data_IF_402600337436
#
_entry.id   IF_402600337436
#
_cell.length_a   1.000
_cell.length_b   1.000
_cell.length_c   1.000
_cell.angle_alpha   90.00
_cell.angle_beta   90.00
_cell.angle_gamma   90.00
#
_symmetry.space_group_name_H-M   'P 1'
#
loop_
_entity.id
_entity.type
_entity.pdbx_description
1 polymer ?
#
# COMPACT_ATOMS: atom_id res chain seq x y z
N UNK A 1 19.06 1.64 29.03
CA UNK A 1 18.35 1.55 27.95
C UNK A 1 18.53 2.23 26.86
N UNK A 2 19.50 1.46 25.79
CA UNK A 2 19.98 2.09 24.20
C UNK A 2 19.62 0.91 23.23
N UNK A 3 18.86 1.98 22.10
CA UNK A 3 18.40 1.46 21.67
C UNK A 3 19.14 0.79 20.25
N UNK A 4 19.17 -0.50 19.85
CA UNK A 4 20.08 -1.05 18.96
C UNK A 4 20.26 -0.60 17.92
N UNK A 5 21.42 -0.38 17.78
CA UNK A 5 22.17 0.35 16.10
C UNK A 5 21.08 -0.21 15.36
N UNK A 6 20.43 -0.64 14.51
CA UNK A 6 19.82 -1.43 13.34
C UNK A 6 18.40 -0.47 13.34
N UNK A 7 17.57 -0.29 15.02
CA UNK A 7 16.85 0.52 15.01
C UNK A 7 16.85 2.04 15.48
N UNK A 8 17.87 2.53 15.19
CA UNK A 8 18.29 4.07 15.19
C UNK A 8 17.71 4.39 13.97
N UNK A 9 17.92 4.49 13.01
CA UNK A 9 17.21 4.81 11.97
C UNK A 9 15.87 4.47 11.84
N UNK A 10 15.02 3.48 11.91
CA UNK A 10 13.83 4.26 12.48
C UNK A 10 13.34 4.54 13.55
N UNK A 11 14.36 4.95 14.51
CA UNK A 11 13.50 5.65 15.43
C UNK A 11 13.97 7.22 15.15
N UNK A 12 14.63 7.51 14.23
CA UNK A 12 15.00 9.15 14.17
C UNK A 12 14.17 9.27 13.08
N UNK A 13 13.15 8.25 11.92
CA UNK A 13 12.53 8.74 11.05
C UNK A 13 11.37 8.88 11.89
N UNK A 14 10.83 8.38 13.31
CA UNK A 14 9.47 7.92 13.76
C UNK A 14 9.99 8.97 14.70
N UNK A 15 10.59 9.59 15.58
CA UNK A 15 11.22 10.63 15.98
C UNK A 15 10.84 12.44 15.17
N UNK A 16 11.24 12.45 13.86
CA UNK A 16 10.82 13.54 12.66
C UNK A 16 9.82 13.50 12.27
N UNK A 17 8.83 12.10 12.16
CA UNK A 17 7.19 12.32 12.35
C UNK A 17 6.33 12.69 13.60
N UNK A 18 6.39 12.52 14.84
CA UNK A 18 6.17 12.87 15.78
C UNK A 18 6.28 14.55 15.87
N UNK A 19 7.70 15.29 15.51
CA UNK A 19 7.87 16.75 15.35
C UNK A 19 7.12 17.61 14.32
N UNK A 20 6.17 16.46 13.51
CA UNK A 20 5.46 17.52 11.96
C UNK A 20 4.23 16.85 12.86
N UNK A 21 4.06 16.10 13.51
CA UNK A 21 2.64 16.07 13.88
C UNK A 21 2.46 17.08 15.40
N UNK A 22 3.53 17.44 15.44
CA UNK A 22 3.54 18.42 16.65
C UNK A 22 2.82 17.59 18.45
N UNK A 23 3.31 15.93 18.02
CA UNK A 23 2.76 15.51 18.80
C UNK A 23 4.10 14.34 19.64
N UNK A 24 3.67 13.98 21.31
CA UNK A 24 4.89 13.63 21.71
C UNK A 24 4.91 12.02 21.24
N UNK A 25 6.33 11.70 21.32
CA UNK A 25 6.69 10.29 20.44
C UNK A 25 6.11 8.88 21.08
N UNK A 26 5.53 9.41 22.56
CA UNK A 26 4.98 8.08 23.00
C UNK A 26 3.09 8.12 22.63
N UNK A 27 2.87 9.11 22.60
CA UNK A 27 1.45 9.81 22.17
C UNK A 27 1.49 8.98 20.39
N UNK A 28 2.29 9.58 19.46
CA UNK A 28 2.24 8.68 18.21
C UNK A 28 2.48 6.99 18.20
N UNK A 29 3.25 6.52 19.41
CA UNK A 29 3.36 5.14 19.55
C UNK A 29 1.74 4.40 19.94
N UNK A 30 1.18 5.07 20.75
CA UNK A 30 0.14 4.70 21.06
C UNK A 30 -0.99 4.71 20.46
N UNK A 31 -0.74 5.94 19.20
CA UNK A 31 -2.16 5.93 18.23
C UNK A 31 -1.41 4.55 16.95
N UNK A 32 -0.84 3.99 17.26
CA UNK A 32 -0.02 3.33 16.59
C UNK A 32 -0.19 2.37 17.05
N UNK A 33 -0.28 1.76 18.11
CA UNK A 33 -0.91 0.72 18.77
C UNK A 33 -2.35 0.22 18.46
N UNK A 34 -3.16 1.36 18.97
CA UNK A 34 -4.63 1.74 18.88
C UNK A 34 -5.10 1.21 17.48
N UNK A 35 -4.42 1.91 16.20
CA UNK A 35 -4.99 1.55 14.88
C UNK A 35 -4.15 -0.13 14.39
N UNK A 36 -3.13 -0.69 15.27
CA UNK A 36 -3.01 -2.17 15.02
C UNK A 36 -3.93 -2.60 15.49
N UNK A 37 -4.34 -2.74 16.66
CA UNK A 37 -5.20 -3.67 17.69
C UNK A 37 -6.69 -3.25 16.75
N UNK A 38 -7.22 -2.52 16.62
CA UNK A 38 -8.17 -2.00 15.82
C UNK A 38 -8.30 -2.73 14.45
N UNK A 39 -7.55 -2.91 13.43
CA UNK A 39 -6.93 -3.60 12.52
C UNK A 39 -6.85 -4.99 12.56
N UNK A 40 -5.83 -5.63 13.35
CA UNK A 40 -5.71 -6.85 13.81
C UNK A 40 -5.79 -7.47 14.69
N UNK A 41 -6.64 -7.03 15.97
CA UNK A 41 -7.08 -7.25 17.32
C UNK A 41 -8.08 -8.37 16.94
N UNK A 42 -9.44 -8.33 15.84
CA UNK A 42 -10.12 -9.47 15.26
C UNK A 42 -9.05 -10.44 14.94
N UNK A 43 -8.32 -10.59 13.97
CA UNK A 43 -7.09 -11.37 13.77
C UNK A 43 -6.69 -12.24 14.71
N UNK A 44 -6.35 -11.73 15.98
CA UNK A 44 -5.41 -12.06 16.73
C UNK A 44 -6.92 -13.12 17.87
N UNK A 45 -8.03 -13.12 17.66
CA UNK A 45 -8.99 -13.86 18.09
C UNK A 45 -9.82 -14.90 17.57
N UNK A 46 -8.49 -15.98 17.38
CA UNK A 46 -9.36 -17.13 17.08
C UNK A 46 -8.02 -17.79 17.78
N UNK A 47 -8.19 -18.12 19.28
CA UNK A 47 -7.69 -19.35 19.94
C UNK A 47 -9.20 -20.03 19.61
N UNK A 48 -9.35 -21.42 19.50
CA UNK A 48 -10.20 -22.53 19.00
C UNK A 48 -10.47 -22.72 20.46
N UNK A 49 -12.62 -22.37 20.19
CA UNK A 49 -12.58 -22.29 22.10
C UNK A 49 -13.18 -24.01 21.87
N UNK A 50 -12.60 -25.02 22.12
CA UNK A 50 -13.05 -26.47 22.58
C UNK A 50 -13.26 -25.99 23.94
N UNK A 51 -14.86 -25.90 24.04
CA UNK A 51 -15.47 -27.00 25.32
C UNK A 51 -16.88 -25.97 25.21
N UNK A 52 -17.71 -26.56 24.74
CA UNK A 52 -19.46 -26.83 25.05
C UNK A 52 -19.38 -26.48 26.67
N UNK A 53 -20.63 -25.23 27.06
CA UNK A 53 -21.29 -25.52 28.08
C UNK A 53 -22.34 -24.53 28.38
N UNK A 54 -23.95 -25.12 28.31
CA UNK A 54 -24.96 -24.91 28.12
C UNK A 54 -25.21 -23.50 29.16
N UNK A 55 -25.02 -22.08 29.43
CA UNK A 55 -26.00 -21.67 30.32
C UNK A 55 -26.70 -20.18 29.74
N UNK A 56 -28.35 -20.76 30.46
CA UNK A 56 -29.58 -20.38 29.94
C UNK A 56 -29.43 -18.49 29.45
N UNK A 57 -30.87 -17.74 28.85
CA UNK A 57 -29.97 -16.52 28.60
C UNK A 57 -30.83 -15.55 30.06
N UNK A 58 -30.04 -15.10 30.95
CA UNK A 58 -30.49 -14.00 31.44
C UNK A 58 -30.59 -12.41 31.00
N UNK A 59 -31.50 -12.43 31.08
CA UNK A 59 -32.33 -11.07 30.29
C UNK A 59 -31.52 -9.76 31.05
N UNK A 60 -30.87 -9.39 30.59
CA UNK A 60 -29.80 -7.82 30.65
C UNK A 60 -31.55 -6.51 29.68
N UNK A 61 -31.55 -6.34 30.95
CA UNK A 61 -32.21 -4.46 30.43
C UNK A 61 -30.97 -3.35 30.03
N UNK A 62 -31.06 -3.61 28.32
CA UNK A 62 -30.12 -2.58 27.86
C UNK A 62 -30.90 -1.28 27.97
N UNK A 63 -30.54 -0.26 29.07
CA UNK A 63 -30.33 1.17 29.08
C UNK A 63 -30.09 1.75 27.75
N UNK A 64 -30.85 2.46 27.07
CA UNK A 64 -30.63 3.06 25.61
C UNK A 64 -29.31 3.73 25.73
N UNK A 65 -28.24 3.74 25.38
CA UNK A 65 -27.10 5.03 24.93
C UNK A 65 -27.88 6.18 24.30
N UNK A 66 -27.22 7.20 25.19
CA UNK A 66 -27.13 8.24 24.45
C UNK A 66 -26.78 8.38 23.36
N UNK A 67 -27.20 9.27 22.37
CA UNK A 67 -26.37 8.85 20.75
C UNK A 67 -25.15 9.73 20.97
N UNK A 68 -24.52 9.22 20.36
CA UNK A 68 -23.11 9.88 20.32
C UNK A 68 -22.59 11.25 19.68
N UNK A 69 -22.17 12.24 20.55
CA UNK A 69 -22.25 13.44 20.00
C UNK A 69 -21.15 13.55 18.53
N UNK A 70 -21.88 14.05 18.06
CA UNK A 70 -21.72 14.26 16.61
C UNK A 70 -20.21 15.05 16.69
N UNK A 71 -19.10 14.53 16.59
CA UNK A 71 -17.89 15.10 16.03
C UNK A 71 -17.93 15.63 14.49
N UNK A 72 -18.36 17.29 14.69
CA UNK A 72 -17.98 17.55 12.97
C UNK A 72 -16.88 16.81 12.76
N UNK A 73 -16.67 16.25 11.86
CA UNK A 73 -15.39 15.86 11.05
C UNK A 73 -15.20 16.91 10.21
N UNK A 74 -14.13 17.66 10.92
CA UNK A 74 -13.44 18.65 9.75
C UNK A 74 -12.53 18.16 9.47
N UNK A 75 -12.46 17.54 8.65
CA UNK A 75 -11.15 16.73 7.53
C UNK A 75 -10.19 18.20 7.07
N UNK A 76 -9.18 18.72 7.69
CA UNK A 76 -8.25 19.17 7.35
C UNK A 76 -7.62 18.54 6.15
N UNK A 77 -7.78 18.91 4.85
CA UNK A 77 -7.12 18.23 3.87
C UNK A 77 -6.13 18.95 3.38
N UNK A 78 -4.94 18.26 4.80
CA UNK A 78 -3.37 18.13 4.35
C UNK A 78 -2.91 17.89 3.18
N UNK A 79 -2.74 18.34 2.21
CA UNK A 79 -1.92 18.29 0.94
C UNK A 79 -0.44 17.87 1.39
N UNK A 80 -0.38 16.29 1.70
CA UNK A 80 1.54 16.21 2.04
C UNK A 80 1.84 16.21 0.19
N UNK A 81 2.62 17.46 0.01
CA UNK A 81 3.71 17.05 -1.61
C UNK A 81 4.89 16.55 -0.84
N UNK A 82 5.32 15.59 -1.24
CA UNK A 82 6.11 15.39 -1.08
C UNK A 82 7.63 15.84 -1.96
N UNK A 83 7.99 16.45 -1.61
CA UNK A 83 9.05 17.45 -2.46
C UNK A 83 10.06 16.32 -3.00
N UNK A 84 10.59 15.97 -4.33
CA UNK A 84 10.95 15.41 -5.47
C UNK A 84 12.35 15.30 -5.52
N UNK A 85 13.09 14.86 -4.02
CA UNK A 85 14.39 14.91 -3.97
C UNK A 85 14.93 13.82 -3.49
N UNK A 86 13.97 12.50 -3.86
CA UNK A 86 14.80 11.11 -3.55
C UNK A 86 14.66 10.36 -5.23
N UNK A 87 14.02 11.35 -6.12
CA UNK A 87 13.63 10.76 -7.08
C UNK A 87 14.34 10.90 -8.51
N UNK A 88 15.85 11.45 -8.10
CA UNK A 88 16.11 12.24 -9.33
C UNK A 88 17.76 11.95 -9.45
N UNK A 89 18.76 11.20 -9.42
CA UNK A 89 19.60 10.81 -9.77
C UNK A 89 19.59 10.27 -11.33
N UNK A 90 18.47 9.96 -12.20
CA UNK A 90 18.67 9.52 -13.66
C UNK A 90 18.13 10.44 -14.42
N UNK A 91 17.21 11.73 -14.38
CA UNK A 91 16.20 12.44 -14.40
C UNK A 91 16.90 12.89 -15.50
N UNK A 92 18.31 13.51 -15.76
CA UNK A 92 18.81 14.01 -16.57
C UNK A 92 19.30 14.02 -17.83
N UNK A 93 19.32 12.58 -17.78
CA UNK A 93 19.69 11.78 -19.08
C UNK A 93 18.84 11.05 -20.06
N UNK A 94 18.01 10.46 -19.12
CA UNK A 94 16.70 9.66 -20.02
C UNK A 94 16.08 10.35 -21.37
N UNK A 95 15.77 10.34 -22.01
CA UNK A 95 15.16 10.63 -23.46
C UNK A 95 13.74 10.14 -22.71
N UNK A 96 12.56 10.55 -23.22
CA UNK A 96 11.02 10.27 -23.09
C UNK A 96 11.49 9.23 -23.72
N UNK A 97 11.79 8.22 -24.71
CA UNK A 97 12.10 6.87 -24.90
C UNK A 97 12.56 5.55 -23.91
N UNK A 98 13.12 6.75 -22.73
CA UNK A 98 14.09 5.33 -21.72
C UNK A 98 13.14 5.26 -20.75
N UNK A 99 12.25 6.09 -20.37
CA UNK A 99 10.97 5.71 -19.53
C UNK A 99 10.61 3.96 -19.25
N UNK A 100 10.40 3.58 -18.12
CA UNK A 100 9.60 2.01 -17.99
C UNK A 100 8.42 2.04 -18.91
N UNK A 101 7.63 3.10 -19.29
CA UNK A 101 6.49 2.77 -19.58
C UNK A 101 6.99 2.37 -21.42
N UNK A 102 7.71 3.30 -21.98
CA UNK A 102 7.98 3.38 -23.50
C UNK A 102 8.77 1.88 -23.94
N UNK A 103 9.77 1.62 -22.68
CA UNK A 103 10.36 0.34 -22.44
C UNK A 103 9.72 -0.65 -22.66
N UNK A 104 8.43 -0.33 -22.16
CA UNK A 104 7.52 -1.75 -21.52
C UNK A 104 6.53 -2.00 -23.02
N UNK A 105 6.28 -0.61 -23.96
CA UNK A 105 5.64 -0.40 -24.58
C UNK A 105 6.42 -1.42 -25.97
N UNK A 106 7.70 -0.84 -26.60
CA UNK A 106 8.58 -1.64 -27.51
C UNK A 106 8.22 -3.02 -26.85
N UNK A 107 8.67 -3.28 -25.89
CA UNK A 107 8.89 -5.32 -25.58
C UNK A 107 7.81 -5.63 -26.03
N UNK A 108 6.20 -4.96 -25.61
CA UNK A 108 4.74 -5.92 -26.41
C UNK A 108 5.12 -5.63 -27.56
N UNK A 109 5.31 -4.53 -28.40
CA UNK A 109 5.40 -4.67 -30.14
C UNK A 109 6.47 -5.82 -30.27
N UNK A 110 7.42 -5.92 -29.80
CA UNK A 110 8.14 -6.81 -30.24
C UNK A 110 7.98 -8.20 -29.88
N UNK A 111 6.60 -8.55 -28.85
CA UNK A 111 6.57 -9.68 -28.53
C UNK A 111 5.61 -10.03 -29.31
N UNK A 112 4.14 -9.32 -29.53
CA UNK A 112 3.15 -9.25 -29.74
C UNK A 112 2.98 -10.31 -31.13
N UNK A 113 2.47 -11.44 -31.34
CA UNK A 113 2.29 -12.03 -32.52
C UNK A 113 1.19 -11.56 -33.50
N UNK A 114 0.16 -11.18 -32.88
CA UNK A 114 -1.33 -10.15 -33.20
C UNK A 114 -2.24 -11.48 -32.01
N UNK A 115 -1.99 -12.51 -31.45
CA UNK A 115 -3.08 -13.00 -30.29
C UNK A 115 -2.64 -12.67 -28.97
N UNK A 116 -1.80 -11.35 -29.05
CA UNK A 116 -1.12 -10.89 -27.22
C UNK A 116 -0.48 -11.69 -27.04
N UNK A 117 0.34 -10.70 -25.30
CA UNK A 117 1.77 -11.25 -25.35
C UNK A 117 0.96 -12.18 -23.83
N UNK A 118 1.52 -13.31 -23.22
CA UNK A 118 1.39 -13.87 -21.81
C UNK A 118 1.85 -13.09 -20.98
N UNK A 119 1.17 -12.86 -19.85
CA UNK A 119 1.62 -11.75 -18.63
C UNK A 119 3.03 -12.14 -18.49
N UNK A 120 3.14 -13.72 -18.01
CA UNK A 120 4.01 -13.58 -17.01
C UNK A 120 5.72 -13.87 -18.37
N UNK A 121 5.48 -14.20 -19.18
CA UNK A 121 6.70 -13.70 -20.53
C UNK A 121 6.90 -12.54 -20.39
N UNK A 122 5.93 -11.50 -20.72
CA UNK A 122 5.89 -10.21 -20.63
C UNK A 122 6.79 -9.82 -19.19
N UNK A 123 6.37 -9.73 -18.00
CA UNK A 123 7.14 -9.35 -16.61
C UNK A 123 8.66 -9.98 -17.02
N UNK A 124 8.72 -11.30 -17.46
CA UNK A 124 10.50 -12.10 -16.96
C UNK A 124 11.11 -11.11 -18.16
N UNK A 125 10.76 -10.80 -19.31
CA UNK A 125 10.95 -10.02 -20.55
C UNK A 125 11.66 -8.28 -20.16
N UNK A 126 10.80 -8.01 -19.22
CA UNK A 126 10.37 -6.58 -18.50
C UNK A 126 11.24 -6.75 -17.55
N UNK A 127 11.75 -7.62 -16.53
CA UNK A 127 12.78 -7.16 -15.93
C UNK A 127 14.00 -7.49 -16.20
N UNK A 128 14.64 -8.64 -17.21
CA UNK A 128 15.46 -8.60 -18.10
C UNK A 128 15.82 -7.24 -18.85
N UNK A 129 15.01 -6.68 -19.13
CA UNK A 129 15.09 -5.10 -19.79
C UNK A 129 15.64 -4.06 -18.34
N UNK A 130 15.47 -3.97 -17.30
CA UNK A 130 15.68 -3.40 -16.39
C UNK A 130 14.68 -2.55 -15.78
N UNK A 131 13.08 -2.95 -15.82
CA UNK A 131 12.26 -2.18 -15.68
C UNK A 131 12.00 -2.27 -14.33
N UNK A 132 12.21 -1.34 -13.08
CA UNK A 132 12.24 -1.68 -12.36
C UNK A 132 10.59 -2.16 -11.92
N UNK A 133 9.80 -3.15 -10.98
CA UNK A 133 8.43 -3.82 -10.82
C UNK A 133 7.93 -3.96 -11.44
N UNK A 134 8.12 -4.62 -12.71
CA UNK A 134 7.03 -4.55 -14.39
C UNK A 134 5.52 -5.27 -13.90
N UNK A 135 5.55 -5.96 -13.13
CA UNK A 135 3.96 -6.28 -12.60
C UNK A 135 3.27 -4.81 -11.97
N UNK A 136 3.79 -3.87 -11.43
CA UNK A 136 3.34 -2.65 -11.13
C UNK A 136 3.22 -1.79 -12.56
N UNK A 137 4.26 -1.70 -13.12
CA UNK A 137 3.89 -0.72 -14.14
C UNK A 137 2.99 -1.17 -15.04
N UNK A 138 2.92 -2.52 -15.73
CA UNK A 138 1.35 -3.56 -16.02
C UNK A 138 0.72 -2.92 -15.62
N UNK A 139 -0.33 -2.86 -14.41
CA UNK A 139 -1.28 -2.93 -13.71
C UNK A 139 -1.13 -1.07 -13.70
N UNK A 140 -0.18 0.07 -13.96
CA UNK A 140 -0.94 0.96 -14.12
C UNK A 140 -1.42 1.33 -15.47
N UNK A 141 -0.51 0.33 -16.42
CA UNK A 141 -1.06 0.57 -17.62
C UNK A 141 -2.71 -0.02 -17.90
N UNK A 142 -2.72 -1.12 -17.32
CA UNK A 142 -3.82 -1.58 -17.28
C UNK A 142 -4.78 -0.53 -16.54
N UNK A 143 -4.55 -0.01 -15.77
CA UNK A 143 -5.55 0.70 -15.34
C UNK A 143 -5.89 2.26 -16.41
N UNK A 144 -4.69 2.24 -16.90
CA UNK A 144 -4.94 3.76 -17.89
C UNK A 144 -5.58 3.53 -19.17
N UNK A 145 -6.23 1.87 -19.60
CA UNK A 145 -6.60 1.52 -20.74
C UNK A 145 -5.61 1.47 -21.69
N UNK A 146 -4.22 1.47 -21.35
CA UNK A 146 -3.26 1.49 -22.57
C UNK A 146 -3.32 0.12 -22.93
N UNK A 147 -3.09 -0.85 -21.41
CA UNK A 147 -3.12 -2.49 -21.99
C UNK A 147 -4.51 -3.24 -21.82
N UNK A 148 -5.31 -4.21 -22.03
CA UNK A 148 -5.83 -5.06 -21.42
C UNK A 148 -6.04 -6.52 -21.42
N UNK A 149 -6.53 -7.07 -20.54
CA UNK A 149 -6.63 -8.23 -20.43
C UNK A 149 -7.44 -9.13 -21.54
N UNK A 150 -7.35 -9.93 -22.35
CA UNK A 150 -8.67 -10.65 -22.86
C UNK A 150 -8.04 -12.26 -23.35
N UNK A 151 -8.65 -13.21 -22.77
CA UNK A 151 -8.57 -14.80 -23.01
C UNK A 151 -7.12 -15.01 -22.12
N UNK A 152 -6.73 -14.38 -21.07
CA UNK A 152 -5.84 -14.66 -20.27
C UNK A 152 -4.32 -13.93 -20.93
N UNK A 153 -4.23 -13.47 -22.10
CA UNK A 153 -3.48 -12.64 -22.72
C UNK A 153 -3.37 -10.85 -22.84
N UNK A 154 -2.39 -9.86 -22.44
CA UNK A 154 -2.67 -8.67 -22.70
C UNK A 154 -2.10 -8.29 -24.18
N UNK A 155 -3.01 -7.43 -24.37
CA UNK A 155 -3.08 -6.59 -25.73
C UNK A 155 -3.06 -5.17 -25.50
N UNK A 156 -2.14 -4.69 -26.69
CA UNK A 156 -2.07 -3.00 -26.69
C UNK A 156 -3.73 -2.44 -27.24
N UNK A 157 -3.94 -1.67 -26.61
CA UNK A 157 -5.52 -0.78 -27.31
C UNK A 157 -5.29 0.06 -28.12
#
# INVERSE_FOLDING_TARGET
MAIPEEFRNKWALFNSRAKIEEVTTAELLKDLIEDYLEEFGDEIEIPVPDTEEKSAPKKRLIKKALPAKKRSFVSKKVSITINKEDSSDDEETMGIQDTPKFKLLELMRSLDSGDGVDPEVLRTAAQAKGIRNPRLQMNKMMRRGILYAHKGRVHLT
#
